data_IF_485781511179
#
_entry.id   IF_485781511179
#
_cell.length_a   1.000
_cell.length_b   1.000
_cell.length_c   1.000
_cell.angle_alpha   90.00
_cell.angle_beta   90.00
_cell.angle_gamma   90.00
#
_symmetry.space_group_name_H-M   'P 1'
#
loop_
_entity.id
_entity.type
_entity.pdbx_description
1 polymer ?
#
# COMPACT_ATOMS: atom_id res chain seq x y z
N UNK A 1 -26.43 -12.52 25.42
CA UNK A 1 -25.90 -12.05 24.33
C UNK A 1 -25.03 -11.10 24.33
N UNK A 2 -23.76 -11.59 24.69
CA UNK A 2 -22.39 -10.44 24.60
C UNK A 2 -22.70 -9.12 23.42
N UNK A 3 -23.23 -8.09 23.41
CA UNK A 3 -22.81 -6.79 22.60
C UNK A 3 -21.31 -6.99 22.00
N UNK A 4 -21.13 -7.79 21.25
CA UNK A 4 -19.51 -7.28 21.02
C UNK A 4 -19.61 -6.78 19.58
N UNK A 5 -18.68 -5.30 19.29
CA UNK A 5 -18.33 -4.51 18.53
C UNK A 5 -18.10 -5.62 16.97
N UNK A 6 -18.78 -5.54 16.33
CA UNK A 6 -18.89 -6.18 14.50
C UNK A 6 -18.38 -6.12 13.86
N UNK A 7 -17.76 -6.48 12.77
CA UNK A 7 -16.72 -5.63 11.85
C UNK A 7 -17.45 -4.45 11.21
N UNK A 8 -18.19 -4.40 10.83
CA UNK A 8 -18.73 -3.56 10.40
C UNK A 8 -18.79 -1.69 11.13
N UNK A 9 -19.02 -2.03 11.89
CA UNK A 9 -18.99 -0.66 13.38
C UNK A 9 -17.53 -0.38 13.27
N UNK A 10 -16.74 -1.11 13.19
CA UNK A 10 -15.01 -0.99 12.86
C UNK A 10 -14.73 0.33 11.36
N UNK A 11 -15.17 -0.77 10.48
CA UNK A 11 -15.25 0.05 9.41
C UNK A 11 -16.03 1.60 9.45
N UNK A 12 -17.51 1.49 9.52
CA UNK A 12 -17.84 2.72 9.68
C UNK A 12 -17.03 3.81 10.68
N UNK A 13 -16.42 3.30 11.79
CA UNK A 13 -15.37 3.98 12.93
C UNK A 13 -14.54 4.22 12.23
N UNK A 14 -13.45 3.74 11.45
CA UNK A 14 -12.46 4.14 10.37
C UNK A 14 -12.52 5.47 9.93
N UNK A 15 -13.53 5.45 9.26
CA UNK A 15 -14.38 6.25 7.85
C UNK A 15 -14.82 7.45 8.49
N UNK A 16 -15.69 7.37 9.78
CA UNK A 16 -16.38 8.79 10.36
C UNK A 16 -15.00 9.62 10.85
N UNK A 17 -13.61 8.74 11.47
CA UNK A 17 -12.65 9.16 11.88
C UNK A 17 -11.74 9.87 10.93
N UNK A 18 -11.88 9.64 9.40
CA UNK A 18 -11.48 10.54 8.52
C UNK A 18 -12.03 11.09 7.96
N UNK A 19 -13.35 11.48 7.92
CA UNK A 19 -14.16 12.07 7.29
C UNK A 19 -14.01 13.41 8.89
N UNK A 20 -13.90 12.98 9.53
CA UNK A 20 -13.75 14.30 11.10
C UNK A 20 -12.24 14.59 11.12
N UNK A 21 -11.02 13.71 10.88
CA UNK A 21 -9.97 14.29 11.10
C UNK A 21 -9.15 14.91 10.07
N UNK A 22 -9.94 14.45 8.49
CA UNK A 22 -9.46 15.09 7.18
C UNK A 22 -10.47 15.13 6.16
N UNK A 23 -11.77 16.16 6.82
CA UNK A 23 -12.38 16.83 6.30
C UNK A 23 -12.07 17.79 5.23
N UNK A 24 -10.83 18.59 5.42
CA UNK A 24 -10.23 19.81 4.73
C UNK A 24 -9.61 19.26 3.92
N UNK A 25 -8.65 17.85 3.37
CA UNK A 25 -8.00 17.53 2.66
C UNK A 25 -9.07 16.67 1.44
N UNK A 26 -10.25 16.07 2.24
CA UNK A 26 -11.27 14.87 1.21
C UNK A 26 -11.57 16.46 0.35
N UNK A 27 -12.08 17.45 1.24
CA UNK A 27 -12.83 18.85 0.35
C UNK A 27 -12.08 19.39 -0.19
N UNK A 28 -10.74 19.36 -0.24
CA UNK A 28 -9.59 19.91 -1.41
C UNK A 28 -9.37 19.08 -2.91
N UNK A 29 -9.34 17.74 -2.54
CA UNK A 29 -9.51 17.19 -3.44
C UNK A 29 -10.89 17.12 -4.34
N UNK A 30 -12.19 16.94 -3.72
CA UNK A 30 -12.91 17.10 -4.49
C UNK A 30 -12.80 18.51 -5.34
N UNK A 31 -12.55 19.61 -4.88
CA UNK A 31 -12.37 20.79 -5.18
C UNK A 31 -11.78 20.87 -6.41
N UNK A 32 -10.88 20.13 -6.27
CA UNK A 32 -9.23 19.89 -7.74
C UNK A 32 -10.10 19.02 -8.74
N UNK A 33 -10.78 18.11 -8.47
CA UNK A 33 -11.55 17.15 -9.50
C UNK A 33 -12.63 18.11 -9.98
N UNK A 34 -13.33 19.31 -9.34
CA UNK A 34 -14.34 19.94 -9.99
C UNK A 34 -13.53 20.96 -10.69
N UNK A 35 -12.36 21.97 -10.27
CA UNK A 35 -11.56 21.97 -10.91
C UNK A 35 -11.13 21.50 -12.37
N UNK A 36 -10.28 20.45 -12.35
CA UNK A 36 -10.11 19.82 -13.97
C UNK A 36 -10.81 19.46 -14.82
N UNK A 37 -12.38 19.15 -14.13
CA UNK A 37 -13.50 19.10 -15.36
C UNK A 37 -13.90 20.46 -15.82
N UNK A 38 -13.53 21.40 -15.11
CA UNK A 38 -13.92 22.70 -15.93
C UNK A 38 -12.19 23.02 -16.78
N UNK A 39 -11.09 22.82 -16.49
CA UNK A 39 -10.27 23.01 -17.06
C UNK A 39 -10.62 22.20 -18.49
N UNK A 40 -10.87 20.71 -18.30
CA UNK A 40 -11.09 19.94 -19.51
C UNK A 40 -12.09 20.31 -20.29
N UNK A 41 -12.68 21.26 -20.21
CA UNK A 41 -14.28 21.56 -20.73
C UNK A 41 -13.43 23.12 -21.69
N UNK A 42 -13.04 24.08 -20.96
CA UNK A 42 -12.17 25.18 -21.66
C UNK A 42 -10.89 24.72 -22.26
N UNK A 43 -10.16 23.88 -21.93
CA UNK A 43 -8.88 23.47 -22.61
C UNK A 43 -8.35 21.73 -22.05
N UNK A 44 -8.97 21.51 -23.44
CA UNK A 44 -9.01 19.93 -22.85
C UNK A 44 -7.22 19.40 -23.25
N UNK A 45 -6.84 19.94 -24.16
CA UNK A 45 -4.96 19.72 -24.13
C UNK A 45 -3.57 19.87 -23.02
N UNK A 46 -4.68 20.81 -22.34
CA UNK A 46 -4.28 21.11 -21.19
C UNK A 46 -4.49 20.13 -19.79
N UNK A 47 -5.47 20.29 -20.03
CA UNK A 47 -6.25 19.02 -18.74
C UNK A 47 -5.34 17.73 -18.81
N UNK A 48 -5.35 17.01 -20.18
CA UNK A 48 -4.55 15.99 -20.37
C UNK A 48 -3.14 15.75 -19.72
N UNK A 49 -2.31 16.87 -19.82
CA UNK A 49 -1.18 16.86 -19.55
C UNK A 49 -1.14 16.77 -17.93
N UNK A 50 -2.59 17.28 -17.23
CA UNK A 50 -2.10 16.97 -15.72
C UNK A 50 -2.32 15.46 -15.34
N UNK A 51 -3.05 14.73 -16.04
CA UNK A 51 -3.30 12.68 -15.88
C UNK A 51 -2.17 12.48 -15.67
N UNK A 52 -1.46 12.70 -13.92
CA UNK A 52 0.05 12.04 -13.98
C UNK A 52 -0.96 10.82 -12.35
N UNK A 53 -0.28 10.09 -12.28
CA UNK A 53 -0.54 9.11 -11.68
C UNK A 53 -1.10 9.69 -9.82
N UNK A 54 0.01 10.30 -9.85
CA UNK A 54 -0.29 11.04 -8.27
C UNK A 54 -2.24 11.61 -8.25
N UNK A 55 -2.31 12.20 -9.53
CA UNK A 55 -3.88 13.04 -10.02
C UNK A 55 -4.75 12.09 -9.80
N UNK A 56 -4.45 11.03 -10.37
CA UNK A 56 -5.80 9.58 -10.29
C UNK A 56 -5.32 9.04 -9.35
N UNK A 57 -4.38 8.73 -8.77
CA UNK A 57 -4.05 7.83 -7.05
C UNK A 57 -5.52 8.83 -6.40
N UNK A 58 -4.89 9.98 -6.16
CA UNK A 58 -5.80 10.61 -5.60
C UNK A 58 -7.15 10.85 -5.41
N UNK A 59 -7.44 11.15 -6.81
CA UNK A 59 -8.79 11.13 -7.44
C UNK A 59 -9.48 9.75 -7.02
N UNK A 60 -9.16 9.08 -7.72
CA UNK A 60 -9.63 7.55 -7.33
C UNK A 60 -9.97 7.23 -5.61
N UNK A 61 -9.08 7.55 -4.85
CA UNK A 61 -8.90 7.03 -3.20
C UNK A 61 -10.18 8.56 -2.52
N UNK A 62 -10.56 9.32 -3.30
CA UNK A 62 -11.88 10.18 -2.89
C UNK A 62 -13.04 9.81 -3.16
N UNK A 63 -13.17 9.47 -4.19
CA UNK A 63 -14.10 8.85 -5.33
C UNK A 63 -14.57 7.46 -4.65
N UNK A 64 -13.64 6.27 -3.84
CA UNK A 64 -13.81 5.56 -3.27
C UNK A 64 -14.04 5.54 -1.98
N UNK A 65 -13.64 6.57 -1.21
CA UNK A 65 -14.04 7.08 -0.32
C UNK A 65 -15.42 7.39 0.22
N UNK A 66 -16.10 7.96 -0.59
CA UNK A 66 -17.31 8.08 -0.46
C UNK A 66 -18.75 6.90 -1.13
N UNK A 67 -17.89 6.01 -1.71
CA UNK A 67 -18.85 4.82 -2.77
C UNK A 67 -18.47 3.81 -1.48
N UNK A 68 -17.01 3.19 -1.32
CA UNK A 68 -17.06 1.68 -0.93
C UNK A 68 -17.78 2.02 0.86
N UNK A 69 -17.97 3.08 2.05
CA UNK A 69 -18.90 2.16 3.32
C UNK A 69 -19.98 2.06 2.89
N UNK A 70 -20.64 3.08 1.96
CA UNK A 70 -22.13 2.85 1.56
C UNK A 70 -22.45 1.61 0.69
N UNK A 71 -21.91 1.33 0.10
CA UNK A 71 -21.77 0.24 -0.62
C UNK A 71 -21.76 -0.91 0.46
N UNK A 72 -20.94 -1.15 1.03
CA UNK A 72 -20.43 -2.28 2.71
C UNK A 72 -21.69 -2.44 3.01
N UNK A 73 -22.77 -0.85 3.37
CA UNK A 73 -23.48 -0.83 4.27
C UNK A 73 -24.91 -1.32 3.66
N UNK A 74 -25.00 -0.95 2.46
CA UNK A 74 -25.68 -1.67 1.50
C UNK A 74 -25.76 -3.16 1.31
N UNK A 75 -24.87 -3.34 1.06
CA UNK A 75 -24.19 -5.07 0.93
C UNK A 75 -24.11 -5.92 2.03
N UNK A 76 -23.94 -5.32 3.42
CA UNK A 76 -24.23 -6.10 4.89
C UNK A 76 -25.04 -7.15 4.92
N UNK A 77 -26.79 -7.16 3.67
CA UNK A 77 -27.19 -8.27 4.10
C UNK A 77 -26.56 -9.69 3.56
N UNK A 78 -25.94 -9.28 2.27
CA UNK A 78 -25.44 -10.65 1.76
C UNK A 78 -23.69 -10.80 1.70
N UNK A 79 -23.04 -10.12 2.49
CA UNK A 79 -21.93 -10.70 3.35
C UNK A 79 -21.96 -11.16 4.83
N UNK A 80 -22.00 -12.12 5.08
CA UNK A 80 -22.33 -12.50 6.20
C UNK A 80 -21.57 -12.32 7.50
N UNK A 81 -19.99 -12.75 6.72
CA UNK A 81 -18.76 -12.26 7.74
C UNK A 81 -18.55 -11.15 7.97
N UNK A 82 -19.57 -9.96 7.44
CA UNK A 82 -19.27 -8.25 8.22
C UNK A 82 -19.88 -8.00 9.20
N UNK A 83 -20.72 -8.99 9.98
CA UNK A 83 -21.72 -9.46 11.00
C UNK A 83 -21.09 -9.85 11.76
N UNK A 84 -19.84 -10.84 11.79
CA UNK A 84 -19.19 -11.31 12.34
C UNK A 84 -18.53 -10.78 13.82
N UNK A 85 -17.66 -11.18 14.89
CA UNK A 85 -17.38 -10.71 16.24
C UNK A 85 -15.83 -9.61 15.72
N UNK A 86 -15.66 -8.97 16.07
CA UNK A 86 -14.59 -8.06 15.81
C UNK A 86 -13.15 -8.97 16.63
N UNK A 87 -12.06 -9.13 15.84
CA UNK A 87 -10.92 -9.62 16.61
C UNK A 87 -9.72 -8.21 16.71
N UNK A 88 -8.70 -8.54 17.15
CA UNK A 88 -7.42 -7.89 16.40
C UNK A 88 -7.13 -8.05 15.21
N UNK A 89 -6.55 -8.99 14.86
CA UNK A 89 -6.50 -9.25 13.56
C UNK A 89 -7.21 -8.84 12.32
N UNK A 90 -8.45 -9.09 12.27
CA UNK A 90 -9.46 -7.78 11.35
C UNK A 90 -9.28 -7.00 11.41
N UNK A 91 -9.57 -6.45 12.56
CA UNK A 91 -9.31 -4.55 12.95
C UNK A 91 -7.66 -4.32 12.24
N UNK A 92 -6.56 -4.74 12.35
CA UNK A 92 -6.12 -4.48 11.53
C UNK A 92 -5.49 -4.48 10.35
N UNK A 93 -6.69 -5.68 9.74
CA UNK A 93 -6.28 -6.05 8.49
C UNK A 93 -7.24 -4.82 7.89
N UNK A 94 -8.46 -4.76 8.65
CA UNK A 94 -8.94 -3.64 8.01
C UNK A 94 -8.13 -1.95 8.08
N UNK A 95 -7.76 -1.94 8.61
CA UNK A 95 -6.69 -0.80 8.72
C UNK A 95 -5.37 -0.31 7.80
N UNK A 96 -5.25 -1.89 7.43
CA UNK A 96 -4.22 -1.87 5.95
C UNK A 96 -4.71 -1.91 5.03
N UNK A 97 -6.37 -2.01 5.35
CA UNK A 97 -7.20 -2.30 3.96
C UNK A 97 -7.39 -0.19 3.41
N UNK A 98 -7.85 0.50 4.77
CA UNK A 98 -7.85 1.77 4.49
C UNK A 98 -6.88 2.64 4.19
N UNK A 99 -5.36 2.16 4.91
CA UNK A 99 -4.66 2.71 4.63
C UNK A 99 -4.16 2.92 3.12
N UNK A 100 -4.15 1.20 2.26
CA UNK A 100 -4.03 0.95 0.98
C UNK A 100 -5.00 2.34 0.27
N UNK A 101 -6.19 2.08 0.71
CA UNK A 101 -7.01 2.77 -0.06
C UNK A 101 -7.18 4.36 -0.29
N UNK A 102 -6.68 4.74 0.70
CA UNK A 102 -6.92 6.26 1.10
C UNK A 102 -5.68 6.97 1.18
N UNK A 103 -4.31 6.52 0.80
CA UNK A 103 -3.04 7.08 1.82
C UNK A 103 -3.03 8.52 1.34
N UNK A 104 -3.62 9.28 0.11
CA UNK A 104 -3.77 10.48 0.05
C UNK A 104 -4.11 11.07 0.64
N UNK A 105 -5.58 11.12 1.16
CA UNK A 105 -6.52 11.04 2.26
C UNK A 105 -5.84 11.35 3.66
N UNK A 106 -5.45 10.53 4.07
CA UNK A 106 -4.48 9.84 5.23
C UNK A 106 -3.36 10.19 5.83
N UNK A 107 -2.55 10.54 4.78
CA UNK A 107 -1.06 11.65 4.32
C UNK A 107 -1.16 12.10 2.92
N UNK A 108 -1.70 13.67 2.96
CA UNK A 108 -1.33 14.55 1.90
C UNK A 108 0.09 15.27 1.80
N UNK A 109 1.09 14.86 2.70
CA UNK A 109 2.14 14.71 2.11
C UNK A 109 2.94 13.72 1.09
N UNK A 110 3.62 14.15 0.44
CA UNK A 110 4.57 13.98 -0.57
C UNK A 110 5.58 12.29 0.45
N UNK A 111 5.60 11.19 -0.20
CA UNK A 111 6.92 10.63 0.88
C UNK A 111 8.22 10.92 0.52
N UNK A 112 8.26 11.61 -0.23
CA UNK A 112 9.83 12.04 -1.28
C UNK A 112 10.01 13.64 -0.65
N UNK A 113 8.87 14.18 0.21
CA UNK A 113 9.55 15.39 0.10
C UNK A 113 10.70 15.48 0.95
N UNK A 114 11.88 16.59 0.71
CA UNK A 114 12.41 16.37 1.49
C UNK A 114 12.94 17.90 1.44
N UNK A 115 13.49 18.76 2.73
CA UNK A 115 14.20 20.39 2.32
C UNK A 115 14.83 20.66 3.62
N UNK A 116 15.63 21.42 3.47
CA UNK A 116 16.66 21.91 4.61
C UNK A 116 16.91 21.11 5.40
N UNK A 117 17.85 20.09 4.86
CA UNK A 117 18.32 18.82 5.76
C UNK A 117 19.35 19.11 6.73
N UNK A 118 19.52 20.46 7.43
CA UNK A 118 20.32 21.29 8.33
C UNK A 118 19.52 20.79 9.90
N UNK A 119 18.22 21.11 9.38
CA UNK A 119 17.02 21.26 10.47
C UNK A 119 16.24 19.94 10.62
N UNK A 120 15.92 19.20 9.28
CA UNK A 120 15.12 18.09 9.04
C UNK A 120 15.41 16.84 9.80
N UNK A 121 17.03 16.70 9.07
CA UNK A 121 17.28 15.78 9.78
C UNK A 121 17.40 15.04 10.73
N UNK A 122 17.00 13.47 10.51
CA UNK A 122 16.90 12.50 11.96
C UNK A 122 16.02 13.37 12.85
N UNK A 123 15.24 14.34 12.94
CA UNK A 123 14.29 14.36 14.30
C UNK A 123 13.79 13.28 14.48
N UNK A 124 13.49 13.49 16.05
CA UNK A 124 13.04 12.33 17.10
C UNK A 124 11.40 12.25 16.47
N UNK A 125 10.32 11.08 16.89
CA UNK A 125 8.92 11.60 17.05
C UNK A 125 8.49 12.37 18.04
N UNK A 126 7.39 13.51 17.19
CA UNK A 126 6.80 14.13 18.01
C UNK A 126 7.40 15.27 17.84
N UNK A 127 8.18 15.92 16.97
CA UNK A 127 8.64 17.06 16.57
C UNK A 127 8.47 18.04 15.52
N UNK A 128 8.92 19.30 16.04
CA UNK A 128 8.09 20.49 14.59
C UNK A 128 9.32 21.33 14.69
N UNK A 129 8.81 21.75 13.36
CA UNK A 129 10.02 22.90 12.58
C UNK A 129 9.05 23.69 12.41
N UNK A 130 9.60 25.11 12.32
CA UNK A 130 8.78 26.61 11.66
C UNK A 130 9.18 26.25 10.53
N UNK A 131 8.03 26.19 9.43
CA UNK A 131 7.73 26.49 8.71
C UNK A 131 7.31 28.20 7.44
N UNK A 132 8.37 28.58 6.71
CA UNK A 132 8.03 29.80 6.11
C UNK A 132 7.51 29.46 4.43
N UNK A 133 6.66 30.50 3.98
CA UNK A 133 5.91 30.25 2.99
C UNK A 133 6.62 31.32 1.92
N UNK A 134 7.00 31.45 0.53
CA UNK A 134 7.59 32.49 -0.11
C UNK A 134 6.41 32.63 -0.97
N UNK A 135 6.08 34.15 -1.24
CA UNK A 135 5.12 34.37 -2.30
C UNK A 135 5.53 33.73 -3.53
N UNK A 136 4.56 32.95 -3.90
CA UNK A 136 5.45 32.89 -5.81
C UNK A 136 5.40 34.47 -6.65
N UNK A 137 6.24 34.76 -7.47
CA UNK A 137 6.57 36.37 -7.88
C UNK A 137 5.90 36.23 -9.32
N UNK A 138 4.36 35.26 -9.61
CA UNK A 138 4.06 35.77 -10.69
C UNK A 138 2.99 36.45 -10.60
N UNK A 139 3.31 37.73 -11.15
CA UNK A 139 2.38 38.79 -10.92
C UNK A 139 1.38 39.36 -12.43
N UNK A 140 1.64 38.07 -13.11
CA UNK A 140 0.48 37.79 -14.84
C UNK A 140 -1.09 37.63 -14.29
N UNK A 141 -1.58 37.71 -15.59
CA UNK A 141 -3.53 37.14 -15.48
C UNK A 141 -2.78 35.77 -15.74
N UNK A 142 -2.71 34.41 -14.57
CA UNK A 142 -2.63 33.15 -14.43
C UNK A 142 -3.69 33.04 -15.82
N UNK A 143 -3.27 31.91 -16.73
CA UNK A 143 -3.94 31.12 -17.22
C UNK A 143 -4.49 30.33 -16.74
N UNK A 144 -5.98 29.76 -17.03
CA UNK A 144 -6.88 28.71 -16.09
C UNK A 144 -5.74 27.31 -15.97
N UNK A 145 -4.86 27.08 -16.60
CA UNK A 145 -3.86 26.18 -16.61
C UNK A 145 -2.96 26.19 -15.77
N UNK A 146 -2.41 27.20 -15.06
CA UNK A 146 -1.55 27.62 -14.40
C UNK A 146 -2.47 27.43 -13.10
N UNK A 147 -3.59 28.79 -13.10
CA UNK A 147 -4.15 28.49 -11.71
C UNK A 147 -4.89 26.59 -11.55
N UNK A 148 -4.70 25.84 -11.90
CA UNK A 148 -4.81 24.53 -11.81
C UNK A 148 -3.57 23.92 -11.80
N UNK A 149 -2.48 24.54 -12.09
CA UNK A 149 -1.15 23.81 -11.69
C UNK A 149 -1.16 24.31 -10.05
N UNK A 150 -1.12 25.50 -9.65
CA UNK A 150 -0.77 25.90 -8.58
C UNK A 150 -1.80 25.51 -7.40
N UNK A 151 -3.09 24.75 -7.89
CA UNK A 151 -4.03 24.32 -6.85
C UNK A 151 -4.03 22.93 -6.56
N UNK A 152 -2.99 22.73 -7.82
CA UNK A 152 -3.01 20.72 -7.78
C UNK A 152 -1.79 20.86 -6.84
N UNK A 153 -0.52 21.40 -7.08
CA UNK A 153 0.48 21.56 -6.16
C UNK A 153 0.58 21.70 -4.85
N UNK A 154 -0.92 22.58 -4.04
CA UNK A 154 -1.18 22.67 -3.23
C UNK A 154 -1.70 21.53 -2.23
N UNK A 155 -2.48 20.99 -2.75
CA UNK A 155 -3.27 19.24 -2.89
C UNK A 155 -2.61 18.03 -2.68
N UNK A 156 -2.25 17.96 -3.78
CA UNK A 156 -1.15 16.99 -3.86
C UNK A 156 0.67 17.47 -4.20
N UNK A 157 0.88 17.63 -2.58
CA UNK A 157 2.80 18.11 -2.66
C UNK A 157 3.41 17.64 -3.34
N UNK A 158 4.17 18.51 -4.29
CA UNK A 158 5.61 18.19 -5.02
C UNK A 158 6.29 17.10 -4.14
N UNK A 159 7.87 16.40 -4.56
CA UNK A 159 8.64 16.01 -4.10
C UNK A 159 9.42 17.25 -3.63
N UNK A 160 9.55 18.76 -4.02
CA UNK A 160 10.34 19.26 -3.71
C UNK A 160 9.54 20.57 -4.53
N UNK A 161 9.61 21.66 -3.76
CA UNK A 161 8.62 23.27 -3.50
C UNK A 161 10.17 23.69 -2.85
N UNK A 162 10.10 25.07 -3.65
CA UNK A 162 11.59 25.84 -3.47
C UNK A 162 10.73 27.06 -2.56
N UNK A 163 9.39 27.28 -2.90
CA UNK A 163 8.78 28.31 -1.71
C UNK A 163 8.46 28.29 -0.22
N UNK A 164 9.43 26.98 0.43
CA UNK A 164 8.69 26.36 1.17
C UNK A 164 10.48 26.54 1.81
N UNK A 165 10.65 26.62 3.57
CA UNK A 165 11.91 27.18 3.77
C UNK A 165 11.30 26.25 5.54
N UNK A 166 12.09 25.47 6.03
CA UNK A 166 12.10 25.01 7.63
C UNK A 166 12.97 25.73 8.15
N UNK A 167 12.92 25.96 9.42
CA UNK A 167 13.65 26.79 10.23
C UNK A 167 13.58 26.07 11.33
N UNK A 168 14.86 26.04 12.59
CA UNK A 168 14.71 26.04 14.30
C UNK A 168 14.33 27.05 14.46
N UNK A 169 14.29 27.94 14.66
CA UNK A 169 13.27 29.27 15.11
C UNK A 169 13.53 30.30 14.34
N UNK A 170 12.75 31.60 14.28
CA UNK A 170 12.26 32.54 13.56
C UNK A 170 12.21 33.94 14.69
N UNK A 171 12.93 34.94 14.08
CA UNK A 171 12.62 35.76 14.49
C UNK A 171 11.76 37.11 14.11
N UNK A 172 11.31 37.73 14.76
CA UNK A 172 10.40 38.78 13.87
C UNK A 172 11.19 40.25 14.33
N UNK A 173 12.19 40.72 13.56
CA UNK A 173 12.54 42.58 13.40
C UNK A 173 11.76 42.80 12.30
N UNK A 174 12.46 44.14 11.78
CA UNK A 174 12.72 44.91 10.45
C UNK A 174 12.41 43.95 9.00
N UNK A 175 13.17 42.87 9.41
CA UNK A 175 13.20 41.53 8.65
C UNK A 175 12.89 40.28 9.03
N UNK A 176 12.55 39.50 8.54
CA UNK A 176 12.53 37.64 9.01
C UNK A 176 13.84 37.41 9.64
N UNK A 177 14.27 37.25 10.65
CA UNK A 177 15.47 36.35 10.26
C UNK A 177 14.75 34.97 11.03
N UNK A 178 15.86 34.26 10.30
CA UNK A 178 15.46 32.50 10.63
C UNK A 178 16.70 31.30 10.44
N UNK A 179 16.85 31.01 11.59
CA UNK A 179 17.79 29.98 11.94
C UNK A 179 18.11 28.44 11.56
N UNK A 180 19.16 28.22 10.83
CA UNK A 180 19.15 26.57 10.56
C UNK A 180 20.42 26.12 11.02
N UNK A 181 20.25 25.57 12.28
CA UNK A 181 21.78 25.05 12.69
C UNK A 181 22.52 25.88 12.95
N UNK A 182 22.25 26.87 13.78
CA UNK A 182 23.08 28.03 14.18
C UNK A 182 23.32 29.57 13.22
N UNK A 183 23.20 28.81 11.70
CA UNK A 183 23.42 30.00 11.10
C UNK A 183 22.19 31.05 10.52
N UNK A 184 22.38 31.73 10.62
CA UNK A 184 20.98 33.08 10.91
C UNK A 184 20.82 33.77 9.30
N UNK A 185 19.90 33.65 8.76
CA UNK A 185 19.76 34.28 7.30
C UNK A 185 18.66 35.15 7.68
N UNK A 186 18.08 36.30 6.72
CA UNK A 186 17.66 37.40 6.35
C UNK A 186 16.50 36.95 5.27
N UNK A 187 15.31 36.91 5.26
CA UNK A 187 14.46 37.44 4.15
C UNK A 187 13.46 38.55 4.75
N UNK A 188 13.67 39.33 3.48
CA UNK A 188 11.89 40.64 3.24
C UNK A 188 10.97 40.01 3.71
N UNK A 189 10.29 40.52 4.49
CA UNK A 189 8.87 40.62 4.94
C UNK A 189 7.60 40.55 3.91
N UNK A 190 8.38 41.18 2.70
CA UNK A 190 7.27 41.20 1.42
C UNK A 190 7.37 40.06 0.57
N UNK A 191 8.87 38.92 0.68
CA UNK A 191 8.42 37.91 -0.09
C UNK A 191 8.02 36.99 0.98
N UNK A 192 7.72 36.63 2.17
CA UNK A 192 6.85 36.32 2.82
C UNK A 192 4.90 36.02 2.43
N UNK A 193 4.70 35.08 2.63
CA UNK A 193 3.05 34.93 2.37
C UNK A 193 2.80 35.31 3.47
N UNK A 194 1.70 36.69 3.64
CA UNK A 194 1.73 37.51 4.68
C UNK A 194 -0.05 37.64 4.66
N UNK A 195 -0.71 37.92 5.80
CA UNK A 195 -2.22 37.53 6.14
C UNK A 195 -1.93 39.06 6.99
N UNK A 196 -2.96 40.18 6.65
CA UNK A 196 -3.11 41.74 7.10
C UNK A 196 -1.50 42.17 7.32
N UNK A 197 -0.73 41.95 6.67
CA UNK A 197 0.86 42.53 6.81
C UNK A 197 1.79 41.48 7.50
N UNK A 198 0.80 40.41 8.19
CA UNK A 198 1.99 39.74 9.10
C UNK A 198 2.55 38.60 8.48
N UNK A 199 3.58 37.94 8.69
CA UNK A 199 4.31 36.85 7.76
C UNK A 199 3.98 35.63 8.60
N UNK A 200 3.32 34.92 7.55
CA UNK A 200 2.30 33.67 8.17
C UNK A 200 3.75 32.32 8.61
N UNK A 201 4.06 32.15 9.80
CA UNK A 201 4.94 31.13 9.71
C UNK A 201 3.80 29.37 10.78
N UNK A 202 4.18 28.65 9.82
CA UNK A 202 3.09 27.33 10.44
C UNK A 202 4.57 26.49 11.00
N UNK A 203 3.88 25.79 12.08
CA UNK A 203 4.34 24.67 12.55
C UNK A 203 4.55 23.16 11.68
N UNK A 204 5.14 22.92 11.34
CA UNK A 204 4.83 21.42 10.28
C UNK A 204 5.44 20.06 11.83
N UNK A 205 4.42 20.03 12.23
CA UNK A 205 4.87 18.61 13.01
C UNK A 205 4.88 17.07 12.56
N UNK A 206 6.41 16.18 12.72
CA UNK A 206 7.15 15.11 12.41
C UNK A 206 6.30 14.04 13.60
N UNK A 207 5.02 13.25 12.87
CA UNK A 207 4.41 12.55 14.61
C UNK A 207 5.57 11.22 14.65
N UNK A 208 5.86 10.57 13.56
CA UNK A 208 6.42 9.37 13.42
C UNK A 208 8.53 9.85 13.28
N UNK A 209 8.46 11.38 13.08
CA UNK A 209 10.10 11.78 12.96
C UNK A 209 10.35 11.84 11.75
N UNK A 210 11.43 11.55 11.28
CA UNK A 210 11.77 12.20 10.37
C UNK A 210 13.45 11.19 9.28
N UNK A 211 13.49 11.09 8.75
CA UNK A 211 14.52 10.08 8.11
C UNK A 211 16.11 10.85 7.89
N UNK A 212 17.24 9.84 6.93
CA UNK A 212 18.28 10.74 6.74
C UNK A 212 18.32 11.74 5.74
N UNK A 213 17.40 11.87 5.19
CA UNK A 213 16.96 12.89 4.21
C UNK A 213 16.13 14.18 4.81
N UNK A 214 15.32 14.03 5.80
CA UNK A 214 14.79 14.82 6.62
C UNK A 214 13.02 14.76 5.87
N UNK A 215 12.90 13.57 5.21
CA UNK A 215 11.55 13.20 5.16
C UNK A 215 10.56 12.55 6.10
N UNK A 216 9.14 13.17 5.81
CA UNK A 216 8.45 12.33 6.98
C UNK A 216 7.98 10.84 6.96
N UNK A 217 8.50 10.36 7.83
CA UNK A 217 8.47 9.28 7.97
C UNK A 217 7.38 8.41 8.22
N UNK A 218 5.90 8.94 8.69
CA UNK A 218 4.32 8.84 8.50
C UNK A 218 4.25 9.02 7.38
N UNK A 219 4.31 9.67 6.01
CA UNK A 219 3.81 9.89 4.58
C UNK A 219 4.32 8.37 4.26
N UNK A 220 5.69 8.73 4.64
CA UNK A 220 6.11 7.07 4.05
C UNK A 220 6.06 5.69 4.74
N UNK A 221 5.76 5.64 5.45
CA UNK A 221 5.06 4.30 6.19
C UNK A 221 3.60 4.15 5.18
N UNK A 222 2.95 5.19 5.27
CA UNK A 222 1.63 4.99 4.97
C UNK A 222 1.80 4.46 3.11
N UNK A 223 2.64 5.76 2.59
CA UNK A 223 2.77 5.14 1.05
C UNK A 223 3.76 3.64 1.25
N UNK A 224 4.71 3.46 1.78
CA UNK A 224 5.12 1.94 1.91
C UNK A 224 4.49 1.06 2.36
N UNK A 225 3.61 1.10 3.19
CA UNK A 225 2.34 -0.05 2.98
C UNK A 225 1.52 -0.84 1.39
N UNK A 226 1.28 0.88 1.09
CA UNK A 226 0.91 0.28 -0.69
C UNK A 226 2.18 -0.41 -1.43
N UNK A 227 2.96 0.26 -1.18
CA UNK A 227 4.15 -0.63 -2.19
C UNK A 227 4.18 -1.96 -1.78
N UNK A 228 4.26 -2.54 -0.06
CA UNK A 228 4.58 -3.68 0.25
C UNK A 228 3.17 -4.73 -0.05
N UNK A 229 1.95 -4.32 0.25
CA UNK A 229 0.67 -5.10 -0.05
C UNK A 229 0.77 -5.13 -1.36
N UNK A 230 0.57 -4.08 -2.71
CA UNK A 230 0.39 -4.55 -3.67
C UNK A 230 1.64 -5.54 -4.32
N UNK A 231 3.14 -5.40 -3.78
CA UNK A 231 3.91 -6.86 -4.04
C UNK A 231 3.49 -8.01 -3.68
N UNK A 232 2.86 -8.02 -1.96
CA UNK A 232 2.26 -9.24 -1.91
C UNK A 232 1.23 -9.44 -2.36
N UNK A 233 0.33 -8.75 -2.46
CA UNK A 233 -1.17 -9.39 -3.92
C UNK A 233 -0.77 -10.03 -4.47
N UNK A 234 -0.24 -8.83 -5.24
CA UNK A 234 0.21 -9.14 -6.94
C UNK A 234 0.68 -10.75 -7.16
N UNK A 235 1.94 -10.71 -6.08
CA UNK A 235 2.45 -12.25 -6.53
C UNK A 235 1.94 -13.55 -6.34
N UNK A 236 1.30 -12.99 -4.86
CA UNK A 236 -0.05 -14.37 -4.64
C UNK A 236 -1.14 -14.95 -5.70
N UNK A 237 -1.65 -13.40 -6.65
CA UNK A 237 -2.63 -13.94 -7.57
C UNK A 237 -1.62 -14.62 -8.76
N UNK A 238 -0.90 -13.75 -9.18
CA UNK A 238 0.27 -14.96 -10.27
C UNK A 238 0.64 -16.49 -9.40
N UNK A 239 0.71 -16.51 -8.70
CA UNK A 239 0.98 -17.83 -8.20
C UNK A 239 -0.37 -18.70 -7.99
N UNK A 240 -1.40 -18.21 -7.67
CA UNK A 240 -2.51 -18.76 -7.41
C UNK A 240 -3.27 -18.89 -8.83
N UNK A 241 -3.34 -18.64 -10.23
CA UNK A 241 -3.21 -18.08 -10.85
C UNK A 241 -2.46 -19.32 -11.31
N UNK A 242 -1.24 -20.32 -11.36
CA UNK A 242 0.09 -21.01 -11.88
C UNK A 242 -0.77 -22.02 -11.24
N UNK A 243 -0.67 -22.01 -9.93
CA UNK A 243 -0.64 -23.04 -9.04
C UNK A 243 -1.57 -24.13 -8.86
N UNK A 244 -3.27 -23.32 -9.36
CA UNK A 244 -4.33 -23.81 -9.72
C UNK A 244 -4.46 -24.85 -10.99
N UNK A 245 -3.93 -23.50 -12.21
CA UNK A 245 -3.78 -24.43 -13.48
C UNK A 245 -3.13 -25.53 -13.45
N UNK A 246 -1.78 -25.71 -13.03
CA UNK A 246 -1.14 -26.69 -13.18
C UNK A 246 -1.46 -27.89 -12.28
N UNK A 247 -1.47 -27.16 -10.93
CA UNK A 247 -2.32 -27.95 -10.14
C UNK A 247 -3.20 -29.41 -10.84
N UNK A 248 -4.26 -28.55 -11.17
CA UNK A 248 -5.48 -29.01 -11.63
C UNK A 248 -5.02 -30.36 -12.67
N UNK A 249 -4.17 -29.40 -14.06
CA UNK A 249 -3.55 -30.09 -15.06
C UNK A 249 -2.93 -31.79 -14.27
N UNK A 250 -2.04 -31.33 -13.39
CA UNK A 250 -1.34 -32.73 -13.10
C UNK A 250 -2.12 -33.61 -12.39
N UNK A 251 -3.35 -33.19 -11.29
CA UNK A 251 -3.88 -34.23 -10.29
C UNK A 251 -5.12 -34.88 -11.62
N UNK A 252 -5.59 -34.13 -12.18
CA UNK A 252 -6.57 -34.88 -13.08
C UNK A 252 -6.16 -35.56 -14.40
N UNK A 253 -5.50 -35.50 -14.80
CA UNK A 253 -4.19 -36.31 -16.04
C UNK A 253 -3.63 -37.46 -15.59
N UNK A 254 -2.64 -37.43 -14.54
CA UNK A 254 -2.21 -38.23 -13.89
C UNK A 254 -0.60 -38.65 -15.05
N UNK A 255 -0.05 -40.13 -14.57
CA UNK A 255 0.70 -40.27 -16.16
C UNK A 255 1.67 -40.05 -15.88
N UNK A 256 1.71 -39.29 -17.50
CA UNK A 256 3.59 -38.86 -17.86
C UNK A 256 3.07 -37.30 -17.49
N UNK A 257 2.63 -36.54 -17.51
CA UNK A 257 2.23 -35.36 -16.91
C UNK A 257 2.05 -34.77 -15.95
N UNK A 258 1.78 -35.81 -14.85
CA UNK A 258 2.25 -35.49 -13.46
C UNK A 258 3.40 -35.86 -13.22
N UNK A 259 4.16 -36.22 -13.54
CA UNK A 259 5.37 -37.23 -13.10
C UNK A 259 6.14 -36.07 -14.15
N UNK A 260 6.19 -35.52 -14.91
CA UNK A 260 6.95 -34.47 -15.65
C UNK A 260 6.66 -32.97 -14.45
N UNK A 261 5.35 -32.98 -14.33
CA UNK A 261 5.07 -30.91 -13.58
C UNK A 261 5.88 -31.43 -11.90
N UNK A 262 5.55 -32.55 -11.45
CA UNK A 262 6.64 -32.93 -10.24
C UNK A 262 7.59 -32.87 -10.04
N UNK A 263 8.55 -33.31 -11.08
CA UNK A 263 10.03 -32.80 -11.38
C UNK A 263 10.11 -31.47 -11.67
N UNK A 264 9.25 -30.83 -12.65
CA UNK A 264 9.94 -29.40 -13.03
C UNK A 264 9.63 -28.42 -11.36
N UNK A 265 9.09 -29.06 -10.31
CA UNK A 265 8.35 -28.46 -9.60
C UNK A 265 9.99 -28.93 -7.90
N UNK A 266 10.52 -30.01 -8.72
CA UNK A 266 11.06 -30.26 -7.28
C UNK A 266 12.53 -30.02 -7.51
N UNK A 267 13.09 -29.39 -9.03
CA UNK A 267 14.28 -29.02 -9.68
C UNK A 267 14.06 -27.04 -9.17
N UNK A 268 13.36 -26.47 -9.11
CA UNK A 268 12.69 -25.39 -8.72
C UNK A 268 13.35 -25.02 -7.17
N UNK A 269 12.28 -26.02 -6.29
CA UNK A 269 12.28 -26.14 -4.76
C UNK A 269 14.05 -26.26 -4.42
N UNK A 270 14.65 -27.02 -5.43
CA UNK A 270 16.09 -27.71 -5.24
C UNK A 270 16.87 -26.27 -5.19
N UNK A 271 16.24 -25.35 -5.93
CA UNK A 271 17.70 -24.15 -5.47
C UNK A 271 17.04 -23.43 -4.98
N UNK A 272 17.74 -22.29 -3.69
CA UNK A 272 17.17 -21.60 -2.89
C UNK A 272 16.81 -20.19 -3.63
N UNK A 273 15.29 -19.96 -3.11
CA UNK A 273 14.42 -19.00 -3.88
C UNK A 273 15.49 -17.80 -4.19
N UNK A 274 15.46 -17.11 -3.17
CA UNK A 274 16.42 -16.06 -2.93
C UNK A 274 17.34 -15.76 -3.70
N UNK A 275 17.98 -16.84 -3.95
CA UNK A 275 19.37 -16.63 -5.37
C UNK A 275 18.53 -16.31 -6.70
N UNK A 276 17.61 -17.26 -7.46
CA UNK A 276 16.79 -17.05 -8.10
C UNK A 276 16.09 -15.69 -8.09
N UNK A 277 15.62 -15.19 -7.18
CA UNK A 277 14.76 -13.91 -7.14
C UNK A 277 16.19 -12.64 -7.38
N UNK A 278 17.13 -12.75 -6.69
CA UNK A 278 18.52 -11.90 -7.04
C UNK A 278 18.73 -11.54 -8.48
N UNK A 279 19.27 -12.91 -8.77
CA UNK A 279 19.61 -12.95 -10.03
C UNK A 279 18.84 -12.76 -11.21
N UNK A 280 17.72 -13.01 -11.25
CA UNK A 280 16.30 -12.58 -12.61
C UNK A 280 16.68 -11.17 -12.08
N UNK A 281 16.37 -10.25 -10.65
CA UNK A 281 16.59 -8.73 -10.66
C UNK A 281 17.70 -8.23 -11.03
N UNK A 282 18.68 -8.52 -10.85
CA UNK A 282 20.45 -8.10 -11.48
C UNK A 282 19.96 -8.42 -12.88
N UNK A 283 19.55 -9.24 -13.51
CA UNK A 283 19.79 -9.01 -14.67
C UNK A 283 19.01 -8.57 -15.51
N UNK A 284 17.43 -8.44 -15.12
CA UNK A 284 16.35 -7.18 -15.89
C UNK A 284 16.42 -6.16 -15.44
N UNK A 285 16.81 -5.91 -14.31
CA UNK A 285 16.39 -4.95 -13.70
C UNK A 285 15.10 -4.83 -12.58
N UNK A 286 15.47 -3.58 -11.62
CA UNK A 286 14.19 -4.00 -10.54
C UNK A 286 13.18 -3.11 -10.59
N UNK A 287 12.12 -3.34 -10.78
CA UNK A 287 10.66 -2.48 -10.66
C UNK A 287 9.61 -3.86 -9.76
N UNK A 288 8.78 -2.28 -9.57
CA UNK A 288 7.34 -3.33 -8.71
C UNK A 288 6.75 -4.61 -9.24
N UNK A 289 6.82 -4.26 -11.06
CA UNK A 289 6.62 -5.47 -11.64
C UNK A 289 7.37 -6.46 -12.21
N UNK A 290 8.58 -6.30 -12.07
CA UNK A 290 9.71 -7.48 -11.96
C UNK A 290 9.74 -8.35 -10.56
N UNK A 291 9.74 -7.63 -9.53
CA UNK A 291 9.47 -8.13 -8.08
C UNK A 291 8.51 -8.87 -8.06
N UNK A 292 7.15 -8.48 -8.33
CA UNK A 292 5.59 -9.12 -8.78
C UNK A 292 6.15 -10.42 -9.33
N UNK A 293 6.36 -10.33 -10.65
CA UNK A 293 6.50 -11.42 -11.32
C UNK A 293 7.39 -12.41 -11.02
N UNK A 294 8.87 -12.31 -10.75
CA UNK A 294 9.78 -13.20 -9.66
C UNK A 294 9.19 -13.88 -8.53
N UNK A 295 8.70 -13.07 -7.67
CA UNK A 295 8.17 -13.53 -6.41
C UNK A 295 6.36 -14.55 -7.12
N UNK A 296 5.82 -14.39 -7.52
CA UNK A 296 5.08 -15.04 -8.12
C UNK A 296 4.90 -16.29 -8.90
N UNK A 297 6.35 -16.75 -9.45
CA UNK A 297 6.43 -17.75 -9.97
C UNK A 297 7.92 -18.51 -9.24
N UNK A 298 8.34 -17.60 -8.43
CA UNK A 298 8.64 -18.56 -7.12
C UNK A 298 7.92 -19.14 -6.37
N UNK A 299 6.52 -18.97 -6.31
CA UNK A 299 5.32 -19.14 -5.05
C UNK A 299 4.60 -19.99 -5.12
N UNK A 300 4.25 -20.62 -6.43
CA UNK A 300 3.65 -21.31 -7.37
C UNK A 300 3.09 -22.99 -6.82
N UNK A 301 4.65 -23.18 -6.65
CA UNK A 301 4.85 -24.91 -6.08
C UNK A 301 4.43 -25.25 -4.97
N UNK A 302 4.31 -24.38 -3.86
CA UNK A 302 3.38 -24.77 -2.67
C UNK A 302 1.59 -24.97 -2.73
N UNK A 303 0.81 -24.26 -3.71
CA UNK A 303 -0.14 -24.33 -4.20
C UNK A 303 -0.92 -25.62 -5.53
N UNK A 304 0.37 -25.79 -5.78
CA UNK A 304 0.20 -26.89 -7.40
C UNK A 304 0.37 -28.01 -6.56
N UNK A 305 0.63 -27.92 -5.76
CA UNK A 305 1.15 -29.73 -4.80
C UNK A 305 -0.13 -29.86 -4.19
N UNK A 306 -0.87 -28.74 -3.08
CA UNK A 306 -2.12 -28.39 -2.61
C UNK A 306 -3.03 -28.82 -3.61
N UNK A 307 -3.31 -28.53 -4.45
CA UNK A 307 -4.11 -28.39 -5.88
C UNK A 307 -4.46 -29.74 -6.11
N UNK A 308 -3.30 -30.12 -5.84
CA UNK A 308 -3.02 -31.84 -7.39
C UNK A 308 -3.86 -32.13 -6.47
N UNK A 309 -3.37 -32.48 -4.89
CA UNK A 309 -3.86 -33.65 -3.93
C UNK A 309 -4.89 -33.46 -4.00
N UNK A 310 -5.87 -31.93 -3.59
CA UNK A 310 -7.12 -32.20 -3.33
C UNK A 310 -7.74 -32.68 -4.90
N UNK A 311 -7.32 -32.85 -6.06
CA UNK A 311 -7.95 -32.29 -7.05
C UNK A 311 -8.12 -34.49 -7.68
N UNK A 312 -7.12 -34.85 -7.04
CA UNK A 312 -7.07 -36.86 -6.91
C UNK A 312 -7.93 -37.13 -6.34
N UNK A 313 -8.22 -36.29 -4.99
CA UNK A 313 -8.92 -36.81 -4.08
C UNK A 313 -10.53 -36.62 -4.27
N UNK A 314 -10.71 -35.73 -5.05
CA UNK A 314 -12.28 -35.13 -5.24
C UNK A 314 -12.13 -36.22 -7.17
N UNK A 315 -11.73 -36.38 -7.88
CA UNK A 315 -11.84 -37.12 -8.72
C UNK A 315 -12.35 -38.60 -8.40
N UNK A 316 -11.97 -38.89 -7.16
CA UNK A 316 -12.62 -40.17 -6.91
C UNK A 316 -14.00 -40.44 -5.73
N UNK A 317 -15.05 -39.42 -6.36
CA UNK A 317 -15.75 -38.69 -5.71
C UNK A 317 -16.91 -38.83 -6.60
N UNK A 318 -18.29 -39.68 -6.43
CA UNK A 318 -19.41 -40.17 -7.60
C UNK A 318 -20.11 -38.67 -8.25
N UNK A 319 -19.93 -37.33 -7.62
CA UNK A 319 -20.28 -36.47 -8.20
C UNK A 319 -19.16 -35.30 -9.35
N UNK A 320 -18.28 -35.97 -9.02
CA UNK A 320 -17.15 -35.53 -9.92
C UNK A 320 -17.35 -36.36 -11.24
N UNK A 321 -17.23 -37.96 -11.24
CA UNK A 321 -17.46 -39.12 -12.10
C UNK A 321 -19.06 -38.49 -13.02
N UNK A 322 -20.16 -38.28 -12.06
CA UNK A 322 -21.06 -37.85 -12.78
C UNK A 322 -21.31 -36.80 -13.82
N UNK A 323 -20.13 -35.11 -13.41
CA UNK A 323 -20.10 -34.88 -14.01
C UNK A 323 -19.26 -34.97 -15.16
N UNK A 324 -18.27 -35.73 -15.01
CA UNK A 324 -17.31 -35.60 -16.25
C UNK A 324 -18.57 -36.78 -17.45
N UNK A 325 -19.52 -37.81 -16.81
CA UNK A 325 -20.17 -38.39 -18.08
C UNK A 325 -21.30 -37.81 -18.55
N UNK A 326 -21.62 -36.01 -17.82
CA UNK A 326 -22.37 -35.53 -18.34
C UNK A 326 -22.01 -34.15 -19.68
N UNK A 327 -20.73 -34.26 -19.57
CA UNK A 327 -19.91 -33.71 -20.63
C UNK A 327 -19.21 -32.24 -20.55
N UNK A 328 -19.24 -32.27 -19.32
CA UNK A 328 -18.57 -31.28 -18.70
C UNK A 328 -17.35 -31.11 -19.33
N UNK A 329 -16.89 -29.89 -20.03
CA UNK A 329 -15.39 -29.45 -20.57
C UNK A 329 -14.54 -29.38 -19.46
N UNK A 330 -13.25 -29.59 -19.87
CA UNK A 330 -11.90 -29.39 -18.46
C UNK A 330 -12.14 -27.84 -17.54
N UNK A 331 -12.65 -26.61 -18.19
CA UNK A 331 -12.82 -25.32 -17.41
C UNK A 331 -14.00 -25.33 -16.07
N UNK A 332 -15.01 -26.06 -16.95
CA UNK A 332 -16.62 -26.66 -16.07
C UNK A 332 -16.02 -27.23 -15.13
N UNK A 333 -15.38 -28.74 -15.38
CA UNK A 333 -14.63 -29.33 -14.10
C UNK A 333 -13.96 -28.90 -12.98
N UNK A 334 -12.93 -27.81 -14.05
CA UNK A 334 -12.29 -27.11 -12.75
C UNK A 334 -12.79 -25.89 -11.98
N UNK A 335 -13.42 -25.33 -12.50
CA UNK A 335 -14.11 -23.83 -11.98
C UNK A 335 -15.47 -23.99 -11.29
N UNK A 336 -16.29 -24.80 -11.37
CA UNK A 336 -17.55 -25.39 -11.56
C UNK A 336 -17.83 -26.63 -10.71
N UNK A 337 -17.07 -27.41 -10.49
CA UNK A 337 -16.58 -28.86 -9.36
C UNK A 337 -15.89 -28.78 -8.68
N UNK A 338 -14.42 -28.30 -8.87
CA UNK A 338 -13.17 -28.77 -8.37
C UNK A 338 -13.42 -27.38 -7.31
N UNK A 339 -12.90 -25.95 -7.64
CA UNK A 339 -13.00 -24.90 -7.40
C UNK A 339 -13.39 -24.78 -6.05
N UNK A 340 -14.76 -24.67 -6.04
CA UNK A 340 -15.86 -24.71 -5.09
C UNK A 340 -15.57 -25.43 -3.94
N UNK A 341 -15.32 -26.46 -4.00
CA UNK A 341 -14.92 -27.50 -2.84
C UNK A 341 -13.75 -27.25 -2.43
N UNK A 342 -12.30 -27.26 -3.00
CA UNK A 342 -11.50 -26.74 -2.48
C UNK A 342 -10.77 -25.54 -2.30
N UNK A 343 -12.14 -24.21 -1.84
CA UNK A 343 -11.61 -23.32 -1.75
C UNK A 343 -11.10 -22.56 -0.51
N UNK A 344 -11.49 -23.72 0.52
CA UNK A 344 -10.70 -23.26 1.63
C UNK A 344 -9.11 -23.58 2.07
N UNK A 345 -9.00 -24.83 1.33
CA UNK A 345 -7.22 -25.04 1.83
C UNK A 345 -6.72 -23.70 0.79
N UNK A 346 -7.20 -23.96 -0.23
CA UNK A 346 -6.57 -23.12 -1.00
C UNK A 346 -6.52 -21.56 -0.47
N UNK A 347 -7.76 -21.01 -0.17
CA UNK A 347 -7.66 -19.47 0.86
C UNK A 347 -6.29 -19.32 1.92
N UNK A 348 -6.79 -20.59 2.51
CA UNK A 348 -5.88 -20.65 3.55
C UNK A 348 -4.51 -20.66 3.24
N UNK A 349 -3.48 -21.25 2.30
CA UNK A 349 -2.55 -21.64 1.75
C UNK A 349 -2.13 -20.25 1.31
N UNK A 350 -3.10 -19.45 0.24
CA UNK A 350 -2.69 -18.04 -0.31
C UNK A 350 -2.51 -16.91 0.99
N UNK A 351 -3.20 -16.77 2.52
CA UNK A 351 -2.89 -16.29 3.17
C UNK A 351 -1.06 -16.81 3.91
N UNK A 352 -0.52 -17.71 4.14
CA UNK A 352 0.61 -18.49 4.27
C UNK A 352 1.05 -17.55 3.20
N UNK A 353 1.02 -17.98 1.72
CA UNK A 353 1.58 -18.03 0.34
C UNK A 353 1.92 -15.79 0.69
N UNK A 354 0.98 -15.08 1.10
CA UNK A 354 1.08 -13.87 1.31
C UNK A 354 2.03 -13.13 1.94
N UNK A 355 2.13 -14.03 3.12
CA UNK A 355 3.36 -13.59 3.94
C UNK A 355 4.90 -13.79 3.99
N UNK A 356 4.73 -14.92 3.44
CA UNK A 356 6.42 -15.26 2.80
C UNK A 356 6.67 -14.48 1.63
N UNK A 357 5.72 -13.88 0.83
CA UNK A 357 6.19 -13.26 -0.33
C UNK A 357 6.45 -11.33 0.75
N UNK A 358 5.61 -11.20 1.31
CA UNK A 358 5.97 -9.78 1.76
C UNK A 358 7.10 -9.89 2.62
N UNK A 359 7.42 -10.99 3.31
CA UNK A 359 8.54 -10.94 3.76
C UNK A 359 10.17 -10.81 2.94
N UNK A 360 9.72 -11.96 1.92
CA UNK A 360 10.70 -11.78 1.05
C UNK A 360 10.84 -10.63 0.16
N UNK A 361 9.47 -9.80 -0.46
CA UNK A 361 10.05 -8.48 -0.63
C UNK A 361 10.56 -7.24 0.39
N UNK A 362 10.47 -7.33 1.65
CA UNK A 362 10.93 -6.89 2.69
C UNK A 362 12.53 -7.28 2.47
N UNK A 363 13.31 -8.41 2.86
CA UNK A 363 14.02 -8.89 2.34
C UNK A 363 14.94 -8.44 0.90
N UNK A 364 14.32 -8.24 0.39
CA UNK A 364 14.79 -8.02 -0.92
C UNK A 364 15.30 -6.08 -0.99
N UNK A 365 14.31 -5.96 -0.88
CA UNK A 365 14.12 -4.34 -0.80
C UNK A 365 15.27 -4.10 0.17
N UNK A 366 15.41 -4.58 1.32
CA UNK A 366 16.26 -4.28 2.56
C UNK A 366 17.66 -4.89 2.17
N UNK A 367 17.79 -5.35 0.76
CA UNK A 367 19.49 -5.44 -0.16
C UNK A 367 19.44 -4.52 -1.10
N UNK A 368 18.81 -3.70 -1.17
CA UNK A 368 19.01 -3.01 -2.19
C UNK A 368 18.19 -3.52 -3.88
N UNK A 369 17.74 -4.54 -3.61
CA UNK A 369 17.19 -4.77 -4.97
C UNK A 369 15.43 -5.03 -4.69
N UNK A 370 14.84 -4.30 -4.08
CA UNK A 370 13.29 -3.80 -3.99
C UNK A 370 12.97 -3.37 -5.22
N UNK A 371 11.68 -2.59 -5.10
CA UNK A 371 11.26 -2.06 -5.98
C UNK A 371 11.50 -0.38 -6.46
N UNK A 372 12.99 -0.34 -6.44
CA UNK A 372 13.49 1.12 -6.57
C UNK A 372 13.91 2.04 -5.44
N UNK A 373 14.72 3.10 -5.68
CA UNK A 373 14.43 4.39 -4.89
C UNK A 373 13.32 5.17 -5.23
N UNK A 374 12.35 4.47 -5.84
CA UNK A 374 11.44 5.84 -6.61
C UNK A 374 10.26 6.02 -5.30
N UNK A 375 9.54 4.75 -4.58
CA UNK A 375 8.82 4.74 -3.63
C UNK A 375 9.39 3.62 -2.40
N UNK A 376 8.97 4.32 -1.32
CA UNK A 376 9.05 3.31 0.12
C UNK A 376 8.56 2.15 -0.02
N UNK A 377 9.15 1.22 0.90
CA UNK A 377 8.57 0.06 1.23
C UNK A 377 9.25 -0.10 2.39
N UNK A 378 8.55 -1.15 3.21
CA UNK A 378 8.79 -1.55 4.52
C UNK A 378 10.27 -1.90 4.46
N UNK A 379 10.70 -2.65 4.01
CA UNK A 379 12.27 -3.41 3.56
C UNK A 379 12.86 -2.42 3.18
N UNK A 380 13.22 -1.31 2.43
CA UNK A 380 13.41 -0.24 1.85
C UNK A 380 13.86 0.88 3.05
N UNK A 381 12.75 0.91 3.85
CA UNK A 381 13.11 2.11 5.06
C UNK A 381 13.84 1.59 6.11
N UNK A 382 13.74 -0.03 6.13
CA UNK A 382 14.51 -0.69 7.14
C UNK A 382 16.13 -0.64 6.91
N UNK A 383 16.31 -0.81 5.51
CA UNK A 383 17.85 -0.55 5.17
C UNK A 383 18.48 0.97 5.57
N UNK A 384 17.46 1.65 5.11
CA UNK A 384 17.76 3.36 5.35
C UNK A 384 18.26 3.24 6.52
N UNK A 385 17.48 3.05 8.07
CA UNK A 385 17.43 2.93 9.16
C UNK A 385 19.14 2.23 9.70
N UNK A 386 19.73 1.40 9.55
CA UNK A 386 20.52 0.48 9.47
C UNK A 386 21.57 0.99 10.42
N UNK A 387 22.11 2.24 9.46
CA UNK A 387 23.19 3.11 9.16
C UNK A 387 22.83 3.97 10.81
N UNK A 388 21.51 4.16 11.20
CA UNK A 388 21.33 5.26 12.20
C UNK A 388 20.52 4.69 13.37
N UNK A 389 20.93 3.54 13.65
CA UNK A 389 20.31 2.77 14.57
C UNK A 389 20.23 2.78 16.14
N UNK A 390 21.74 3.73 16.17
CA UNK A 390 21.92 4.21 17.47
C UNK A 390 20.69 5.70 17.93
N UNK A 391 21.32 6.59 16.74
CA UNK A 391 20.35 7.82 16.82
C UNK A 391 19.17 7.72 16.53
N UNK A 392 18.43 6.94 15.44
CA UNK A 392 16.99 6.76 14.93
C UNK A 392 16.38 5.56 15.10
N UNK A 393 16.48 4.80 15.79
CA UNK A 393 15.61 3.48 16.25
C UNK A 393 14.38 3.71 15.32
N UNK A 394 13.46 4.71 15.60
CA UNK A 394 12.38 4.87 14.72
C UNK A 394 12.08 4.70 13.32
N UNK A 395 13.21 5.09 13.01
CA UNK A 395 13.76 4.41 10.96
C UNK A 395 13.02 2.75 11.09
N UNK A 396 13.74 1.70 11.79
CA UNK A 396 13.52 0.85 11.55
C UNK A 396 12.18 0.15 12.62
N UNK A 397 12.07 1.00 14.13
CA UNK A 397 10.86 0.24 14.69
C UNK A 397 9.61 0.10 13.94
N UNK A 398 9.45 1.57 12.88
CA UNK A 398 7.70 1.34 12.78
C UNK A 398 7.46 0.60 11.77
N UNK A 399 8.55 0.80 10.64
CA UNK A 399 8.21 -0.30 9.24
C UNK A 399 8.62 -1.60 10.16
N UNK A 400 9.05 -1.99 10.99
CA UNK A 400 9.44 -3.08 11.28
C UNK A 400 8.08 -3.98 12.12
N UNK A 401 7.23 -2.96 12.91
CA UNK A 401 6.33 -3.29 14.08
C UNK A 401 5.19 -2.92 12.91
N UNK A 402 5.19 -2.34 11.48
CA UNK A 402 4.29 -2.74 10.35
C UNK A 402 4.58 -3.72 9.43
N UNK A 403 5.23 -4.60 9.51
CA UNK A 403 5.78 -5.85 8.60
C UNK A 403 5.38 -6.53 9.95
N UNK A 404 5.54 -6.89 11.30
CA UNK A 404 5.38 -8.19 12.05
C UNK A 404 3.56 -8.04 12.48
N UNK A 405 2.84 -7.09 12.68
CA UNK A 405 1.89 -6.61 12.78
C UNK A 405 1.07 -6.95 11.58
N UNK A 406 1.06 -6.98 10.10
CA UNK A 406 0.93 -7.58 9.05
C UNK A 406 0.70 -9.12 8.74
N UNK A 407 1.99 -9.37 9.07
CA UNK A 407 2.33 -10.54 9.15
C UNK A 407 1.47 -11.86 10.25
N UNK A 408 1.43 -11.01 11.39
CA UNK A 408 0.72 -11.68 12.48
C UNK A 408 -0.91 -11.93 12.15
N UNK A 409 -1.84 -10.75 11.76
CA UNK A 409 -2.80 -10.26 11.35
C UNK A 409 -3.20 -11.20 10.15
N UNK A 410 -2.16 -11.47 9.21
CA UNK A 410 -2.89 -11.99 7.96
C UNK A 410 -2.37 -13.80 8.49
N UNK A 411 -1.73 -14.01 9.09
CA UNK A 411 -1.27 -15.51 9.26
C UNK A 411 -2.71 -16.01 10.61
N UNK A 412 -3.11 -15.25 11.54
CA UNK A 412 -4.32 -15.41 12.12
C UNK A 412 -5.52 -15.29 11.87
N UNK A 413 -5.78 -14.79 10.63
CA UNK A 413 -6.89 -14.48 9.95
C UNK A 413 -6.85 -15.90 9.02
N UNK A 414 -5.74 -16.63 8.66
CA UNK A 414 -6.04 -17.75 7.40
C UNK A 414 -6.35 -18.81 8.50
N UNK A 415 -5.81 -18.72 10.17
CA UNK A 415 -6.20 -20.08 10.68
C UNK A 415 -7.93 -20.25 10.90
N UNK A 416 -8.27 -19.09 11.19
CA UNK A 416 -9.32 -18.65 11.96
C UNK A 416 -10.53 -18.70 10.31
N UNK A 417 -10.23 -18.44 9.20
CA UNK A 417 -10.97 -19.11 7.99
C UNK A 417 -10.82 -20.50 7.70
N UNK A 418 -8.99 -20.93 8.02
CA UNK A 418 -9.51 -22.72 8.10
C UNK A 418 -10.76 -22.78 9.35
N UNK A 419 -10.68 -22.53 10.47
CA UNK A 419 -11.40 -22.72 11.90
C UNK A 419 -13.03 -22.84 11.14
N UNK A 420 -13.58 -21.84 10.42
CA UNK A 420 -15.04 -21.83 9.97
C UNK A 420 -15.56 -22.52 9.22
N UNK A 421 -14.73 -22.82 8.19
CA UNK A 421 -14.81 -23.20 7.41
C UNK A 421 -15.17 -24.46 6.72
N UNK A 422 -14.17 -25.16 8.25
CA UNK A 422 -14.18 -26.84 8.29
C UNK A 422 -14.59 -27.27 9.28
N UNK A 423 -15.97 -27.62 9.13
CA UNK A 423 -16.38 -28.42 10.38
C UNK A 423 -16.01 -29.46 11.06
N UNK A 424 -15.06 -30.21 10.68
CA UNK A 424 -14.38 -30.97 11.42
C UNK A 424 -13.32 -30.82 12.45
N UNK A 425 -13.32 -29.46 12.77
CA UNK A 425 -12.44 -29.15 13.48
C UNK A 425 -12.93 -28.05 14.47
N UNK A 426 -14.60 -28.04 14.66
CA UNK A 426 -15.24 -27.65 15.54
C UNK A 426 -15.42 -28.66 16.57
N UNK A 427 -14.49 -28.65 17.66
CA UNK A 427 -14.57 -29.43 18.83
C UNK A 427 -14.97 -28.75 19.85
#
# INVERSE_FOLDING_TARGET
MKSGIKIIHWIVFLWLCLVILRFEVVIDYLSLIFSYFGLLNHDASSALSFLNFSFVDASLSVILFFLIVPLIISLRRKLPFIKSKMNFSFAFLIVLCFVYLFAPIISNENPEFSKNLSVTKLLPPLSSVNQLELKSEETQKLSDAEIFRLKTERIIKPAFNDNIIFADSVTLSDNVTYFQKDEANEINKNQLVSESGIPIIKEKYFVLGTDEFGRDLFARLIYGTRISLTVGIGAVVLSFIIGIILGFIAGYSGGIIDILLNRFTEIFLAFPVIYLVVLILALFGSSIFSVIFVLGISGWMSLFKLVKSEVISIKQKDFFSTAELVGLNKSQLLFREILPVIIVPVLVNLVFLFSNVVLAEAALSYLGLGTGNTYPSWGSMISSGQEYITKAWWLIAFPGLGLILTLFAFNSSGRMLGLVLNPRLKK
#
